data_IF_994884526425
#
_entry.id   IF_994884526425
#
_cell.length_a   1.000
_cell.length_b   1.000
_cell.length_c   1.000
_cell.angle_alpha   90.00
_cell.angle_beta   90.00
_cell.angle_gamma   90.00
#
_symmetry.space_group_name_H-M   'P 1'
#
loop_
_entity.id
_entity.type
_entity.pdbx_description
1 polymer ?
#
# COMPACT_ATOMS: atom_id res chain seq x y z
N UNK A 1 -20.69 27.83 26.67
CA UNK A 1 -19.99 27.01 26.70
C UNK A 1 -20.22 25.81 26.37
N UNK A 2 -21.17 25.27 26.28
CA UNK A 2 -22.13 23.79 25.83
C UNK A 2 -21.94 23.80 24.07
N UNK A 3 -22.32 24.83 23.67
CA UNK A 3 -22.16 25.33 22.07
C UNK A 3 -20.98 24.67 21.57
N UNK A 4 -19.49 25.14 22.35
CA UNK A 4 -18.31 24.98 21.70
C UNK A 4 -17.73 23.90 21.99
N UNK A 5 -18.23 22.97 22.82
CA UNK A 5 -17.65 21.33 23.21
C UNK A 5 -18.64 20.79 22.29
N UNK A 6 -19.84 21.47 22.44
CA UNK A 6 -20.66 20.42 20.80
C UNK A 6 -20.12 20.13 19.88
N UNK A 7 -19.50 21.81 18.92
CA UNK A 7 -18.94 22.13 17.72
C UNK A 7 -17.27 21.43 17.95
N UNK A 8 -16.74 21.65 19.26
CA UNK A 8 -15.27 20.21 18.80
C UNK A 8 -15.35 18.92 18.94
N UNK A 9 -16.33 18.35 19.58
CA UNK A 9 -16.77 16.62 19.69
C UNK A 9 -17.23 16.59 18.37
N UNK A 10 -18.25 17.38 17.64
CA UNK A 10 -18.21 17.36 16.20
C UNK A 10 -16.91 17.51 15.05
N UNK A 11 -16.16 18.32 15.73
CA UNK A 11 -15.32 18.43 15.07
C UNK A 11 -14.08 17.41 14.61
N UNK A 12 -13.69 17.50 16.10
CA UNK A 12 -13.04 15.98 16.19
C UNK A 12 -13.28 14.36 15.60
N UNK A 13 -14.86 14.40 15.99
CA UNK A 13 -15.07 13.13 15.10
C UNK A 13 -15.44 12.98 13.73
N UNK A 14 -15.44 14.35 13.03
CA UNK A 14 -15.48 14.89 11.74
C UNK A 14 -14.04 14.30 11.27
N UNK A 15 -12.95 14.62 12.06
CA UNK A 15 -11.16 14.36 11.52
C UNK A 15 -11.00 13.04 11.36
N UNK A 16 -11.41 12.45 12.51
CA UNK A 16 -11.20 11.27 12.99
C UNK A 16 -11.97 9.88 12.47
N UNK A 17 -13.07 10.52 11.47
CA UNK A 17 -13.87 9.78 10.20
C UNK A 17 -13.10 10.35 9.34
N UNK A 18 -12.63 11.11 8.46
CA UNK A 18 -11.73 11.72 7.70
C UNK A 18 -10.25 11.18 7.45
N UNK A 19 -9.71 10.60 8.88
CA UNK A 19 -8.39 9.82 8.09
C UNK A 19 -8.72 8.33 8.22
N UNK A 20 -9.66 7.83 9.00
CA UNK A 20 -10.13 6.91 8.49
C UNK A 20 -10.26 5.79 7.33
N UNK A 21 -10.96 6.94 6.40
CA UNK A 21 -11.82 6.23 4.69
C UNK A 21 -10.30 6.84 4.18
N UNK A 22 -9.75 7.63 4.21
CA UNK A 22 -8.39 7.99 3.70
C UNK A 22 -6.98 6.46 3.89
N UNK A 23 -7.09 6.14 4.66
CA UNK A 23 -6.21 5.01 5.72
C UNK A 23 -6.97 3.36 4.74
N UNK A 24 -8.30 3.81 4.83
CA UNK A 24 -8.53 2.40 4.18
C UNK A 24 -8.39 2.79 2.59
N UNK A 25 -9.13 3.73 1.91
CA UNK A 25 -8.97 3.57 0.16
C UNK A 25 -7.30 3.94 -0.18
N UNK A 26 -6.22 4.40 0.74
CA UNK A 26 -4.97 4.02 0.64
C UNK A 26 -4.47 2.54 0.60
N UNK A 27 -5.49 1.96 2.02
CA UNK A 27 -4.75 0.37 1.61
C UNK A 27 -5.27 -0.28 0.74
N UNK A 28 -6.99 -0.10 0.29
CA UNK A 28 -7.13 -0.48 -0.80
C UNK A 28 -6.56 -0.20 -2.16
N UNK A 29 -5.42 0.66 -2.19
CA UNK A 29 -4.66 0.99 -3.58
C UNK A 29 -3.47 0.25 -3.03
N UNK A 30 -3.30 0.28 -2.24
CA UNK A 30 -1.71 -0.66 -2.27
C UNK A 30 -2.12 -1.91 -2.64
N UNK A 31 -3.22 -2.84 -2.30
CA UNK A 31 -3.79 -4.10 -2.48
C UNK A 31 -4.61 -4.02 -4.00
N UNK A 32 -4.80 -3.46 -4.66
CA UNK A 32 -5.42 -2.93 -5.95
C UNK A 32 -3.49 -3.17 -6.79
N UNK A 33 -2.59 -2.55 -6.26
CA UNK A 33 -1.37 -2.26 -7.17
C UNK A 33 -0.47 -3.62 -6.76
N UNK A 34 -0.56 -4.40 -5.77
CA UNK A 34 0.08 -5.85 -5.98
C UNK A 34 -0.78 -6.61 -6.40
N UNK A 35 -2.19 -6.67 -6.67
CA UNK A 35 -3.24 -7.62 -7.74
C UNK A 35 -2.43 -7.22 -8.82
N UNK A 36 -2.43 -5.75 -9.50
CA UNK A 36 -2.04 -5.79 -10.67
C UNK A 36 -0.88 -5.91 -11.10
N UNK A 37 0.12 -5.97 -10.00
CA UNK A 37 1.53 -6.50 -10.35
C UNK A 37 1.92 -8.10 -10.78
N UNK A 38 0.67 -8.80 -9.35
CA UNK A 38 1.17 -10.50 -9.92
C UNK A 38 0.41 -10.80 -10.92
N UNK A 39 -1.29 -9.89 -11.14
CA UNK A 39 -1.50 -10.43 -12.60
C UNK A 39 -0.86 -10.12 -14.12
N UNK A 40 0.06 -8.86 -13.91
CA UNK A 40 0.56 -8.88 -14.99
C UNK A 40 2.09 -9.52 -15.42
N UNK A 41 2.49 -10.25 -14.66
CA UNK A 41 3.68 -11.28 -14.14
C UNK A 41 3.41 -12.58 -14.97
N UNK A 42 1.91 -12.77 -14.77
CA UNK A 42 1.42 -14.03 -15.27
C UNK A 42 1.68 -14.07 -16.88
N UNK A 43 2.00 -15.27 -17.36
CA UNK A 43 1.91 -15.52 -18.71
C UNK A 43 0.76 -15.40 -20.08
N UNK A 44 -0.31 -14.87 -19.21
CA UNK A 44 -1.69 -14.66 -19.82
C UNK A 44 -2.35 -13.95 -19.32
N UNK A 45 -3.00 -12.66 -20.31
CA UNK A 45 -3.96 -11.49 -19.88
C UNK A 45 -5.18 -12.26 -19.80
N UNK A 46 -5.66 -13.44 -19.88
CA UNK A 46 -6.79 -14.09 -19.67
C UNK A 46 -7.74 -13.89 -18.70
N UNK A 47 -9.00 -13.41 -18.56
CA UNK A 47 -10.05 -13.37 -17.26
C UNK A 47 -9.60 -15.00 -16.15
N UNK A 48 -9.22 -15.54 -16.76
CA UNK A 48 -9.30 -16.99 -15.91
C UNK A 48 -7.92 -16.68 -14.74
N UNK A 49 -6.78 -15.85 -15.73
CA UNK A 49 -5.77 -16.11 -14.47
C UNK A 49 -6.29 -15.16 -13.46
N UNK A 50 -6.60 -13.69 -14.54
CA UNK A 50 -7.34 -12.63 -13.53
C UNK A 50 -8.10 -13.35 -12.29
N UNK A 51 -9.19 -13.88 -12.41
CA UNK A 51 -9.99 -14.48 -11.47
C UNK A 51 -9.30 -15.55 -10.10
N UNK A 52 -7.88 -16.18 -10.77
CA UNK A 52 -7.22 -17.08 -9.82
C UNK A 52 -6.27 -16.30 -9.10
N UNK A 53 -5.65 -15.63 -9.29
CA UNK A 53 -5.15 -13.94 -8.71
C UNK A 53 -6.05 -13.17 -7.54
N UNK A 54 -6.86 -12.90 -8.09
CA UNK A 54 -8.28 -12.53 -7.43
C UNK A 54 -8.76 -13.18 -6.05
N UNK A 55 -8.66 -14.96 -5.91
CA UNK A 55 -9.48 -15.31 -5.20
C UNK A 55 -7.87 -15.95 -4.54
N UNK A 56 -7.05 -15.81 -4.68
CA UNK A 56 -5.55 -16.39 -3.80
C UNK A 56 -5.53 -15.47 -3.11
N UNK A 57 -5.86 -13.60 -3.45
CA UNK A 57 -5.33 -12.44 -2.57
C UNK A 57 -6.49 -12.38 -1.75
N UNK A 58 -7.95 -12.86 -1.87
CA UNK A 58 -9.07 -12.65 -0.85
C UNK A 58 -9.56 -11.56 -0.83
N UNK A 59 -9.31 -10.96 -2.31
CA UNK A 59 -9.95 -9.66 -2.67
C UNK A 59 -11.43 -9.55 -2.80
N UNK A 60 -12.34 -11.07 -2.64
CA UNK A 60 -14.05 -11.02 -2.46
C UNK A 60 -13.91 -10.22 -1.05
N UNK A 61 -13.11 -10.13 0.43
CA UNK A 61 -13.82 -9.78 1.28
C UNK A 61 -13.50 -8.51 1.87
N UNK A 62 -13.42 -7.38 0.81
CA UNK A 62 -12.87 -5.95 0.87
C UNK A 62 -13.81 -5.17 1.46
N UNK A 63 -15.37 -6.42 1.47
CA UNK A 63 -16.58 -5.54 1.50
C UNK A 63 -17.06 -6.01 3.17
N UNK A 64 -16.39 -6.93 3.72
CA UNK A 64 -16.53 -7.65 5.30
C UNK A 64 -16.06 -6.68 6.15
N UNK A 65 -17.24 -6.22 7.58
CA UNK A 65 -16.88 -5.66 8.31
C UNK A 65 -17.46 -4.03 7.80
N UNK A 66 -18.02 -3.72 6.47
CA UNK A 66 -18.81 -3.08 6.62
C UNK A 66 -20.36 -2.69 6.72
N UNK A 67 -20.71 -2.37 8.56
CA UNK A 67 -21.98 -2.75 9.10
C UNK A 67 -23.18 -1.41 7.98
N UNK A 68 -22.46 -0.14 8.09
CA UNK A 68 -23.71 0.94 7.47
C UNK A 68 -24.18 0.94 5.81
N UNK A 69 -24.90 1.22 5.12
CA UNK A 69 -25.11 0.70 4.03
C UNK A 69 -24.53 2.39 3.29
N UNK A 70 -24.31 3.27 4.24
CA UNK A 70 -24.01 4.76 3.79
C UNK A 70 -22.75 4.97 3.40
N UNK A 71 -21.78 4.15 4.43
CA UNK A 71 -20.28 3.75 4.02
C UNK A 71 -20.02 3.29 3.13
N UNK A 72 -20.49 1.38 2.91
CA UNK A 72 -20.74 0.95 2.37
C UNK A 72 -20.69 1.57 0.45
N UNK A 73 -21.68 2.40 0.44
CA UNK A 73 -21.85 3.10 -0.76
C UNK A 73 -20.35 3.95 -1.28
N UNK A 74 -20.54 4.74 -0.09
CA UNK A 74 -18.90 5.55 -0.29
C UNK A 74 -17.80 4.74 -0.60
N UNK A 75 -17.26 3.94 0.09
CA UNK A 75 -16.47 2.56 -0.28
C UNK A 75 -16.27 2.39 -1.89
N UNK A 76 -17.18 1.49 -2.11
CA UNK A 76 -17.54 1.13 -3.47
C UNK A 76 -17.56 2.42 -4.33
N UNK A 77 -18.31 3.30 -4.57
CA UNK A 77 -17.90 4.73 -5.31
C UNK A 77 -16.31 5.12 -5.03
N UNK A 78 -15.77 5.09 -4.39
CA UNK A 78 -14.38 5.44 -3.54
C UNK A 78 -13.27 3.87 -4.56
N UNK A 79 -13.81 2.83 -3.95
CA UNK A 79 -12.92 1.79 -4.83
C UNK A 79 -12.85 1.60 -6.90
N UNK A 80 -14.41 2.34 -6.72
CA UNK A 80 -14.48 2.63 -8.47
C UNK A 80 -13.40 3.91 -9.19
N UNK A 81 -13.05 4.73 -8.22
CA UNK A 81 -12.22 6.19 -8.40
C UNK A 81 -11.01 5.79 -8.45
N UNK A 82 -10.55 4.64 -7.90
CA UNK A 82 -9.17 4.04 -7.55
C UNK A 82 -9.02 3.49 -8.74
N UNK A 83 -9.99 2.27 -9.11
CA UNK A 83 -9.61 1.98 -10.79
C UNK A 83 -9.39 2.50 -11.51
N UNK A 84 -10.23 3.27 -11.78
CA UNK A 84 -9.95 4.03 -12.82
C UNK A 84 -9.10 4.64 -13.07
N UNK A 85 -8.25 5.26 -11.69
CA UNK A 85 -6.98 5.89 -12.43
C UNK A 85 -6.13 5.20 -12.93
N UNK A 86 -6.14 3.38 -12.63
CA UNK A 86 -4.82 2.86 -13.90
C UNK A 86 -5.61 2.57 -14.81
N UNK A 87 -6.66 2.66 -15.22
CA UNK A 87 -7.56 2.61 -16.41
C UNK A 87 -6.79 3.83 -17.35
N UNK A 88 -6.87 5.34 -16.82
CA UNK A 88 -6.54 6.67 -17.21
C UNK A 88 -5.04 6.61 -17.12
N UNK A 89 -4.44 6.73 -16.14
CA UNK A 89 -2.98 7.26 -15.92
C UNK A 89 -2.12 5.95 -16.45
N UNK A 90 -2.51 4.86 -16.30
CA UNK A 90 -1.29 3.35 -16.58
C UNK A 90 -0.85 3.54 -18.15
N UNK A 91 -0.02 3.04 -18.75
CA UNK A 91 0.07 3.00 -20.36
C UNK A 91 0.40 1.41 -20.26
N UNK A 92 0.65 0.84 -19.32
CA UNK A 92 1.01 -0.84 -19.42
C UNK A 92 -0.76 -1.14 -19.74
N UNK A 93 -0.81 -2.14 -20.91
CA UNK A 93 -1.49 -3.11 -21.10
C UNK A 93 -2.48 -4.09 -20.21
N UNK A 94 -1.16 -4.62 -19.54
CA UNK A 94 -2.00 -5.90 -18.15
C UNK A 94 -2.51 -5.19 -17.14
N UNK A 95 -1.85 -4.06 -16.74
CA UNK A 95 -2.14 -3.40 -16.24
C UNK A 95 -3.43 -2.80 -16.41
N UNK A 96 -3.58 -2.45 -17.18
CA UNK A 96 -5.23 -1.72 -18.14
C UNK A 96 -6.12 -2.72 -18.12
N UNK A 97 -6.12 -3.73 -18.35
CA UNK A 97 -6.84 -5.21 -18.52
C UNK A 97 -7.11 -5.86 -17.69
N UNK A 98 -6.26 -5.36 -16.27
CA UNK A 98 -6.34 -6.22 -15.11
C UNK A 98 -6.88 -5.19 -14.02
N UNK A 99 -6.77 -3.76 -13.96
CA UNK A 99 -7.97 -3.04 -14.11
C UNK A 99 -9.47 -2.75 -14.30
N UNK A 100 -9.37 -3.40 -15.90
CA UNK A 100 -10.67 -3.57 -16.45
C UNK A 100 -11.44 -4.64 -15.76
N UNK A 101 -10.56 -5.61 -15.54
CA UNK A 101 -11.29 -7.09 -14.76
C UNK A 101 -11.99 -6.63 -13.42
N UNK A 102 -10.81 -5.87 -12.64
CA UNK A 102 -10.85 -5.53 -11.48
C UNK A 102 -12.57 -4.72 -11.23
N UNK A 103 -13.02 -3.55 -12.07
CA UNK A 103 -14.12 -3.21 -12.27
C UNK A 103 -15.46 -3.95 -12.77
N UNK A 104 -15.18 -5.37 -13.62
CA UNK A 104 -16.14 -5.77 -13.76
C UNK A 104 -16.37 -7.07 -12.49
N UNK A 105 -15.36 -7.40 -11.67
CA UNK A 105 -15.59 -8.33 -10.74
C UNK A 105 -15.69 -7.54 -9.68
N UNK A 106 -15.90 -6.17 -9.08
CA UNK A 106 -15.97 -5.34 -7.87
C UNK A 106 -17.60 -4.89 -8.07
N UNK A 107 -17.69 -4.58 -9.71
CA UNK A 107 -19.39 -4.26 -10.05
C UNK A 107 -20.26 -5.66 -9.72
N UNK A 108 -19.96 -6.66 -10.20
CA UNK A 108 -20.99 -7.79 -9.60
C UNK A 108 -20.69 -8.58 -8.17
N UNK A 109 -19.71 -8.04 -7.18
CA UNK A 109 -19.15 -8.85 -6.28
C UNK A 109 -20.07 -7.91 -4.62
N UNK A 110 -20.72 -6.86 -5.39
CA UNK A 110 -21.00 -6.00 -4.27
C UNK A 110 -22.13 -6.17 -3.49
N UNK A 111 -22.27 -6.10 -2.04
CA UNK A 111 -23.10 -6.81 -0.94
C UNK A 111 -24.21 -6.20 -1.31
N UNK A 112 -24.74 -5.07 -1.94
CA UNK A 112 -25.91 -4.31 -2.33
C UNK A 112 -27.12 -4.88 -3.07
N UNK A 113 -28.74 -5.18 -2.43
CA UNK A 113 -29.47 -5.35 -3.62
C UNK A 113 -29.87 -4.73 -5.05
N UNK A 114 -29.30 -3.42 -4.19
CA UNK A 114 -29.11 -2.38 -5.50
C UNK A 114 -27.67 -2.11 -6.49
N UNK A 115 -27.00 -2.83 -7.39
CA UNK A 115 -26.02 -2.62 -7.41
C UNK A 115 -25.33 -0.76 -7.36
N UNK A 116 -24.61 -0.70 -6.84
CA UNK A 116 -23.60 1.12 -7.45
C UNK A 116 -23.36 0.95 -9.17
N UNK A 117 -23.79 1.53 -9.70
CA UNK A 117 -23.34 1.96 -10.86
C UNK A 117 -21.99 2.48 -11.12
N UNK A 118 -21.32 2.65 -11.62
CA UNK A 118 -19.86 2.61 -11.85
C UNK A 118 -20.10 4.08 -12.73
N UNK A 119 -20.01 5.06 -11.90
CA UNK A 119 -19.91 6.49 -12.10
C UNK A 119 -18.44 7.26 -13.48
N UNK A 120 -18.86 6.98 -14.60
CA UNK A 120 -17.78 7.26 -15.38
C UNK A 120 -17.46 9.00 -16.22
N UNK A 121 -16.52 9.47 -16.27
CA UNK A 121 -16.47 10.40 -16.98
C UNK A 121 -16.33 10.40 -18.33
N UNK A 122 -16.57 11.26 -19.71
CA UNK A 122 -16.52 10.76 -21.00
C UNK A 122 -15.00 10.61 -21.19
N UNK A 123 -13.83 11.14 -20.45
CA UNK A 123 -12.55 10.35 -20.35
C UNK A 123 -12.48 9.30 -20.10
N UNK A 124 -12.78 8.96 -19.04
CA UNK A 124 -12.71 7.52 -18.28
C UNK A 124 -13.27 6.71 -19.76
N UNK A 125 -14.11 6.55 -19.76
CA UNK A 125 -14.95 6.34 -20.98
C UNK A 125 -14.42 6.13 -22.19
N UNK A 126 -13.99 7.12 -22.50
CA UNK A 126 -13.16 6.96 -23.76
C UNK A 126 -11.79 5.77 -23.67
N UNK A 127 -10.87 5.98 -22.58
CA UNK A 127 -9.94 5.21 -21.92
C UNK A 127 -10.24 3.47 -21.83
N UNK A 128 -11.41 3.34 -22.21
CA UNK A 128 -12.17 1.92 -21.77
C UNK A 128 -12.54 1.36 -22.97
N UNK A 129 -12.76 2.22 -23.81
CA UNK A 129 -13.68 2.31 -25.16
C UNK A 129 -12.19 1.81 -26.46
N UNK A 130 -11.48 2.81 -25.87
CA UNK A 130 -9.76 2.37 -26.48
C UNK A 130 -8.77 1.35 -26.37
N UNK A 131 -9.40 1.06 -24.87
CA UNK A 131 -8.91 -0.33 -24.70
C UNK A 131 -9.93 -1.63 -25.19
N UNK A 132 -11.12 -1.51 -25.17
CA UNK A 132 -11.57 -2.58 -25.67
C UNK A 132 -11.37 -3.00 -27.37
N UNK A 133 -11.41 -2.09 -28.08
CA UNK A 133 -11.13 -1.98 -29.32
C UNK A 133 -9.65 -2.08 -29.60
N UNK A 134 -8.32 -2.09 -29.06
CA UNK A 134 -7.40 -2.68 -28.83
C UNK A 134 -7.22 -3.94 -28.68
N UNK A 135 -7.94 -4.57 -27.83
CA UNK A 135 -8.13 -6.02 -26.85
C UNK A 135 -9.10 -6.96 -28.47
N UNK A 136 -9.74 -6.22 -29.35
CA UNK A 136 -10.42 -6.49 -30.12
C UNK A 136 -9.45 -7.26 -31.50
N UNK A 137 -9.00 -5.68 -31.53
CA UNK A 137 -7.56 -6.31 -32.65
C UNK A 137 -6.31 -6.90 -32.26
N UNK A 138 -6.49 -7.16 -31.28
CA UNK A 138 -5.13 -8.04 -30.65
C UNK A 138 -5.77 -9.92 -30.27
N UNK A 139 -7.46 -9.50 -30.88
CA UNK A 139 -7.60 -11.12 -31.19
C UNK A 139 -8.39 -11.66 -29.70
N UNK A 140 -8.27 -10.94 -28.10
CA UNK A 140 -8.34 -11.02 -27.01
C UNK A 140 -9.69 -10.74 -26.68
N UNK A 141 -11.06 -11.87 -26.83
CA UNK A 141 -12.13 -11.34 -26.70
C UNK A 141 -13.14 -11.21 -25.59
N UNK A 142 -12.31 -11.57 -24.64
CA UNK A 142 -12.49 -11.56 -22.96
C UNK A 142 -13.01 -9.97 -22.48
N UNK A 143 -11.97 -8.95 -22.60
CA UNK A 143 -12.41 -7.55 -22.56
C UNK A 143 -13.65 -7.01 -22.90
N UNK A 144 -13.12 -7.29 -24.32
CA UNK A 144 -14.54 -6.72 -25.25
C UNK A 144 -15.91 -7.45 -24.97
N UNK A 145 -15.91 -8.83 -24.01
CA UNK A 145 -16.95 -9.95 -23.73
C UNK A 145 -17.33 -8.84 -22.70
N UNK A 146 -16.59 -8.98 -21.72
CA UNK A 146 -17.04 -8.24 -20.22
C UNK A 146 -17.49 -6.63 -20.34
N UNK A 147 -17.38 -6.02 -21.37
CA UNK A 147 -17.56 -4.96 -21.43
C UNK A 147 -18.92 -4.26 -22.03
N UNK A 148 -19.62 -5.57 -23.11
CA UNK A 148 -20.66 -5.69 -23.39
C UNK A 148 -21.50 -6.04 -22.10
N UNK A 149 -21.22 -7.27 -21.47
CA UNK A 149 -22.47 -7.06 -20.45
C UNK A 149 -21.99 -6.32 -19.23
N UNK A 150 -21.16 -5.44 -19.17
CA UNK A 150 -21.46 -3.91 -18.13
C UNK A 150 -22.38 -3.51 -18.94
N UNK A 151 -22.33 -2.66 -20.19
CA UNK A 151 -23.47 -2.20 -21.05
C UNK A 151 -24.48 -3.02 -20.44
N UNK A 152 -24.91 -4.15 -21.34
CA UNK A 152 -26.18 -4.78 -21.30
C UNK A 152 -26.77 -4.55 -20.04
N UNK A 153 -26.02 -4.84 -18.56
CA UNK A 153 -27.03 -4.39 -17.52
C UNK A 153 -26.81 -3.10 -16.65
N UNK A 154 -26.56 -2.09 -17.63
CA UNK A 154 -26.86 -0.94 -17.19
C UNK A 154 -25.81 -0.43 -16.72
N UNK A 155 -24.54 -1.02 -16.71
CA UNK A 155 -23.36 -0.57 -14.91
C UNK A 155 -23.48 0.75 -14.76
N UNK A 156 -23.05 1.48 -16.22
CA UNK A 156 -22.41 2.72 -16.65
C UNK A 156 -23.59 3.73 -16.09
N UNK A 157 -22.59 4.89 -15.23
CA UNK A 157 -23.28 5.98 -15.39
C UNK A 157 -22.06 7.19 -15.62
N UNK A 158 -22.51 7.11 -16.97
CA UNK A 158 -22.06 8.62 -17.40
C UNK A 158 -21.98 9.68 -16.71
N UNK A 159 -21.05 10.60 -15.93
CA UNK A 159 -21.06 11.97 -15.63
C UNK A 159 -20.33 13.36 -16.11
N UNK A 160 -20.70 13.95 -16.09
CA UNK A 160 -19.66 15.27 -15.99
C UNK A 160 -18.10 15.54 -15.30
N UNK A 161 -18.65 15.04 -13.74
CA UNK A 161 -17.52 14.89 -12.89
C UNK A 161 -17.73 13.78 -12.07
N UNK A 162 -16.54 12.92 -11.49
CA UNK A 162 -16.28 11.93 -11.44
C UNK A 162 -17.21 11.92 -9.39
N UNK A 163 -17.06 12.61 -9.05
CA UNK A 163 -17.63 13.04 -7.39
C UNK A 163 -18.62 13.83 -7.54
N UNK A 164 -19.76 13.37 -6.58
CA UNK A 164 -21.15 13.95 -6.46
C UNK A 164 -21.45 14.63 -5.87
N UNK A 165 -21.62 15.83 -6.47
CA UNK A 165 -21.55 17.65 -5.66
C UNK A 165 -22.96 17.60 -4.58
N UNK A 166 -22.76 17.23 -3.39
CA UNK A 166 -24.43 17.76 -2.94
C UNK A 166 -24.50 18.84 -2.12
N UNK A 167 -25.57 19.90 -2.23
CA UNK A 167 -25.75 20.79 -1.69
C UNK A 167 -25.59 20.82 0.36
N UNK A 168 -25.58 20.02 0.78
CA UNK A 168 -24.99 20.00 2.32
C UNK A 168 -23.71 19.69 1.94
N UNK A 169 -22.87 20.35 1.97
CA UNK A 169 -21.37 20.29 2.48
C UNK A 169 -21.22 19.48 3.33
N UNK A 170 -21.94 18.57 3.90
CA UNK A 170 -21.67 17.04 4.95
C UNK A 170 -20.66 16.38 4.19
N UNK A 171 -19.65 16.24 4.35
CA UNK A 171 -18.69 14.58 3.81
C UNK A 171 -18.37 14.39 2.93
N UNK A 172 -18.07 15.62 2.13
CA UNK A 172 -17.48 15.04 0.70
C UNK A 172 -15.94 15.26 0.96
N UNK A 173 -15.37 13.81 1.12
CA UNK A 173 -13.65 14.21 0.63
C UNK A 173 -13.69 15.25 -0.84
N UNK A 174 -12.99 15.99 -0.58
CA UNK A 174 -12.50 17.22 -1.49
C UNK A 174 -11.16 16.03 -2.13
N UNK A 175 -11.75 14.81 -2.75
CA UNK A 175 -10.49 14.41 -3.71
C UNK A 175 -10.50 15.08 -5.03
N UNK A 176 -9.48 15.79 -5.50
CA UNK A 176 -9.51 16.92 -6.15
C UNK A 176 -9.76 15.97 -7.63
N UNK A 177 -9.91 16.72 -8.71
CA UNK A 177 -9.84 15.86 -10.11
C UNK A 177 -8.63 14.27 -10.04
N UNK A 178 -8.97 13.37 -10.32
CA UNK A 178 -8.14 12.11 -10.53
C UNK A 178 -6.95 12.13 -11.02
N UNK A 179 -5.89 12.04 -9.63
CA UNK A 179 -4.64 12.29 -9.60
C UNK A 179 -4.32 11.37 -9.95
N UNK A 180 -2.75 11.46 -10.53
CA UNK A 180 -2.05 10.61 -10.85
C UNK A 180 -0.94 10.09 -9.26
N UNK A 181 -1.62 9.24 -8.47
CA UNK A 181 -0.93 8.89 -7.72
C UNK A 181 -0.60 6.99 -7.61
N UNK A 182 -0.61 6.52 -8.94
CA UNK A 182 -0.78 4.81 -9.01
C UNK A 182 1.24 4.56 -8.99
N UNK A 183 1.14 3.70 -8.37
CA UNK A 183 2.16 2.81 -8.31
C UNK A 183 3.40 3.71 -6.92
N UNK A 184 2.76 4.91 -6.35
CA UNK A 184 4.11 5.45 -5.60
C UNK A 184 4.17 4.46 -4.25
N UNK A 185 3.23 3.90 -3.63
CA UNK A 185 3.94 2.99 -2.55
C UNK A 185 4.65 1.85 -3.40
N UNK A 186 4.37 1.21 -4.37
CA UNK A 186 5.61 0.45 -4.86
C UNK A 186 6.92 0.87 -5.29
N UNK A 187 6.51 2.37 -5.54
CA UNK A 187 8.32 2.82 -6.25
C UNK A 187 8.49 3.07 -4.42
N UNK A 188 8.15 3.41 -3.08
CA UNK A 188 8.60 3.10 -2.19
C UNK A 188 8.76 1.82 -1.38
N UNK A 189 8.32 0.57 -1.93
CA UNK A 189 8.79 -0.49 -1.54
C UNK A 189 8.70 -0.83 -0.06
N UNK A 190 8.63 -1.95 -0.29
CA UNK A 190 9.16 -2.28 1.72
C UNK A 190 10.73 -1.82 1.69
N UNK A 191 10.75 -1.77 2.65
CA UNK A 191 11.81 -1.51 3.74
C UNK A 191 12.73 -2.23 3.16
N UNK A 192 12.11 -3.13 3.24
CA UNK A 192 13.57 -4.32 3.30
C UNK A 192 14.06 -4.86 2.38
N UNK A 193 12.77 -4.50 0.98
CA UNK A 193 13.53 -5.57 -0.52
C UNK A 193 14.07 -3.62 -0.91
N UNK A 194 14.14 -2.52 -0.37
CA UNK A 194 15.34 -1.47 -1.10
C UNK A 194 16.33 -1.77 0.03
N UNK A 195 16.65 -1.92 0.93
CA UNK A 195 17.74 -1.90 1.36
C UNK A 195 18.51 -3.27 1.04
N UNK A 196 18.29 -4.16 0.65
CA UNK A 196 18.65 -5.48 0.05
C UNK A 196 19.09 -4.79 -1.73
N UNK A 197 18.60 -4.23 -2.21
CA UNK A 197 18.44 -4.01 -3.62
C UNK A 197 19.74 -2.51 -3.22
N UNK A 198 19.29 -1.65 -2.34
CA UNK A 198 20.44 -0.45 -2.72
C UNK A 198 21.67 -0.96 -1.72
N UNK A 199 21.87 -2.29 -1.38
CA UNK A 199 23.17 -2.92 -0.89
C UNK A 199 23.83 -3.69 -2.24
N UNK A 200 22.98 -3.97 -2.53
CA UNK A 200 23.49 -4.99 -4.19
C UNK A 200 23.53 -4.23 -5.35
N UNK A 201 23.28 -3.13 -5.55
CA UNK A 201 23.69 -1.40 -6.69
C UNK A 201 25.00 -1.57 -6.14
N UNK A 202 25.85 -1.66 -6.63
CA UNK A 202 27.29 -1.42 -7.14
C UNK A 202 27.59 1.17 -6.88
N UNK A 203 26.14 0.88 -6.57
CA UNK A 203 26.35 2.20 -6.90
C UNK A 203 26.09 3.11 -5.11
N UNK A 204 26.14 2.43 -4.21
CA UNK A 204 26.46 2.73 -2.98
C UNK A 204 27.93 3.21 -2.69
N UNK A 205 28.03 4.32 -3.20
CA UNK A 205 29.66 5.19 -3.29
C UNK A 205 29.66 5.96 -1.82
N UNK A 206 28.63 5.42 -1.00
CA UNK A 206 28.87 5.79 0.65
C UNK A 206 29.76 4.91 1.43
N UNK A 207 29.74 3.96 1.83
CA UNK A 207 30.42 3.38 2.61
C UNK A 207 32.10 3.32 2.07
N UNK A 208 32.42 2.77 0.96
CA UNK A 208 33.33 2.54 1.10
C UNK A 208 33.71 4.25 1.17
N UNK A 209 33.73 5.10 0.88
CA UNK A 209 34.01 6.57 1.37
C UNK A 209 34.18 6.61 2.63
N UNK A 210 33.59 5.99 3.67
CA UNK A 210 33.55 6.26 5.02
C UNK A 210 34.67 5.42 5.34
N UNK A 211 35.09 4.58 4.71
CA UNK A 211 36.44 3.50 4.86
C UNK A 211 37.52 4.34 4.81
N UNK A 212 37.54 5.19 3.87
CA UNK A 212 38.76 5.88 3.38
C UNK A 212 38.10 7.36 4.07
N UNK A 213 37.65 7.98 4.16
CA UNK A 213 37.54 9.22 4.93
C UNK A 213 38.16 8.55 6.55
N UNK A 214 37.37 7.36 7.28
CA UNK A 214 38.06 7.33 8.34
C UNK A 214 39.78 6.51 8.61
N UNK A 215 39.95 6.57 7.10
CA UNK A 215 41.51 6.37 6.80
C UNK A 215 42.11 7.62 6.90
N UNK A 216 41.88 8.35 6.09
CA UNK A 216 42.01 9.83 6.29
C UNK A 216 42.21 10.33 7.45
N UNK A 217 41.64 10.42 8.08
CA UNK A 217 41.18 10.93 9.27
C UNK A 217 42.34 10.63 10.35
N UNK A 218 42.63 9.09 10.49
CA UNK A 218 43.83 8.23 11.08
C UNK A 218 45.18 9.34 10.39
N UNK A 219 45.43 9.34 9.21
CA UNK A 219 46.37 9.99 8.80
C UNK A 219 47.04 11.33 9.27
N UNK A 220 45.53 11.71 8.71
CA UNK A 220 46.01 13.52 9.46
C UNK A 220 46.06 13.49 10.84
N UNK A 221 45.33 12.68 11.73
CA UNK A 221 46.15 12.57 13.16
C UNK A 221 47.25 12.12 13.64
N UNK A 222 47.76 11.10 12.77
CA UNK A 222 49.38 11.17 12.86
C UNK A 222 50.13 12.19 12.33
N UNK A 223 49.42 13.04 11.48
CA UNK A 223 50.19 13.83 11.00
C UNK A 223 51.07 15.45 12.07
N UNK A 224 49.46 15.30 12.77
CA UNK A 224 49.20 16.37 13.79
C UNK A 224 50.07 16.25 15.37
N UNK A 225 50.55 14.70 15.52
CA UNK A 225 51.16 14.24 16.69
C UNK A 225 49.91 13.92 18.04
N UNK A 226 48.45 14.10 17.74
CA UNK A 226 47.60 13.75 18.19
C UNK A 226 47.84 12.15 19.15
N UNK A 227 47.24 11.89 20.48
CA UNK A 227 47.92 10.33 20.91
C UNK A 227 46.88 9.64 20.41
N UNK A 228 46.73 8.41 20.04
CA UNK A 228 46.10 7.35 19.46
C UNK A 228 45.23 6.73 20.36
N UNK A 229 44.91 7.17 21.48
CA UNK A 229 44.10 6.43 22.43
C UNK A 229 42.71 7.16 22.25
N UNK A 230 42.46 7.98 21.88
CA UNK A 230 40.98 8.49 21.14
C UNK A 230 40.76 7.85 20.24
N UNK A 231 40.83 6.92 19.62
CA UNK A 231 40.72 6.25 18.10
C UNK A 231 40.10 4.51 18.58
N UNK A 232 40.52 3.92 19.33
CA UNK A 232 40.19 2.80 20.06
C UNK A 232 38.63 2.62 19.65
N UNK A 233 37.73 3.66 19.68
CA UNK A 233 36.08 3.81 20.18
C UNK A 233 35.76 3.88 18.42
N UNK A 234 36.24 4.11 17.39
CA UNK A 234 35.58 4.62 16.12
C UNK A 234 36.35 3.54 15.54
N UNK A 235 37.21 2.62 15.29
CA UNK A 235 38.07 1.52 14.63
C UNK A 235 37.19 0.19 14.98
N UNK A 236 36.78 0.19 16.12
CA UNK A 236 36.17 -1.29 16.35
C UNK A 236 34.86 -1.36 15.66
N UNK A 237 34.01 -0.37 15.06
CA UNK A 237 32.96 -0.55 15.04
C UNK A 237 32.54 -1.66 13.67
N UNK A 238 33.47 -2.21 12.60
CA UNK A 238 33.36 -3.15 11.53
C UNK A 238 33.60 -4.65 12.55
N UNK A 239 33.86 -4.60 13.49
CA UNK A 239 34.18 -5.99 14.21
C UNK A 239 32.91 -6.29 14.86
N UNK A 240 32.48 -5.05 15.92
CA UNK A 240 30.82 -5.35 16.56
C UNK A 240 29.99 -5.35 15.09
N UNK A 241 29.73 -4.98 14.11
CA UNK A 241 28.82 -5.17 13.31
C UNK A 241 28.64 -7.20 13.04
N UNK A 242 29.94 -7.38 12.46
CA UNK A 242 30.44 -8.82 12.07
C UNK A 242 30.04 -9.20 13.26
N UNK A 243 30.59 -9.15 14.51
CA UNK A 243 30.07 -10.05 15.84
C UNK A 243 28.47 -10.03 15.89
N UNK A 244 27.93 -8.73 15.58
CA UNK A 244 26.18 -9.26 15.60
C UNK A 244 25.38 -9.67 14.90
N UNK A 245 26.30 -9.19 13.17
CA UNK A 245 25.35 -10.35 12.33
C UNK A 245 25.84 -12.20 11.83
N UNK A 246 27.16 -12.25 12.77
CA UNK A 246 27.30 -13.67 13.21
C UNK A 246 26.24 -14.39 14.46
N UNK A 247 26.08 -13.66 15.28
CA UNK A 247 25.11 -13.86 16.61
C UNK A 247 23.27 -13.53 15.66
N UNK A 248 23.41 -12.67 14.80
CA UNK A 248 22.08 -12.97 14.12
C UNK A 248 21.86 -14.09 13.12
N UNK A 249 22.63 -14.87 12.36
CA UNK A 249 22.80 -15.99 11.27
C UNK A 249 22.69 -17.48 12.19
N UNK A 250 23.43 -17.25 13.46
CA UNK A 250 23.26 -18.49 14.29
C UNK A 250 21.81 -18.25 15.29
N UNK A 251 21.08 -17.59 15.10
CA UNK A 251 19.80 -17.43 15.62
C UNK A 251 18.56 -17.70 14.51
N UNK A 252 19.04 -17.53 13.54
CA UNK A 252 17.88 -18.25 12.15
C UNK A 252 18.27 -19.28 12.20
N UNK A 253 19.24 -19.97 12.04
CA UNK A 253 19.14 -21.49 11.88
C UNK A 253 18.68 -22.33 13.07
N UNK A 254 18.71 -21.79 14.19
CA UNK A 254 18.23 -22.55 15.46
C UNK A 254 16.65 -22.49 16.10
N UNK A 255 15.77 -22.42 14.29
CA UNK A 255 14.61 -22.51 14.33
C UNK A 255 13.76 -23.62 13.99
N UNK A 256 14.74 -24.51 13.69
CA UNK A 256 14.34 -25.98 12.87
C UNK A 256 14.56 -27.19 14.07
N UNK A 257 14.05 -27.21 15.06
CA UNK A 257 13.88 -28.31 16.09
C UNK A 257 13.62 -27.91 17.46
N UNK A 258 12.32 -28.08 17.95
CA UNK A 258 11.86 -29.19 18.91
C UNK A 258 12.45 -28.66 20.96
N UNK A 259 11.00 -27.33 21.14
CA UNK A 259 10.68 -28.09 22.42
C UNK A 259 11.35 -28.12 23.62
N UNK A 260 10.65 -27.03 24.79
CA UNK A 260 10.92 -27.51 25.83
C UNK A 260 10.35 -26.11 27.31
N UNK A 261 9.36 -25.82 27.21
CA UNK A 261 8.47 -25.43 28.65
C UNK A 261 9.34 -24.90 29.45
N UNK A 262 10.18 -24.32 29.73
CA UNK A 262 11.07 -23.30 31.10
C UNK A 262 11.22 -22.04 30.57
N UNK A 263 11.32 -21.59 29.51
CA UNK A 263 10.95 -20.16 29.21
C UNK A 263 10.29 -19.02 29.43
N UNK A 264 9.16 -20.08 29.36
CA UNK A 264 7.84 -19.10 29.37
C UNK A 264 7.15 -18.38 31.24
N UNK A 265 7.90 -19.20 31.98
CA UNK A 265 7.36 -18.88 33.37
C UNK A 265 8.96 -17.80 33.79
N UNK A 266 9.68 -17.63 33.34
CA UNK A 266 10.72 -16.54 33.71
C UNK A 266 10.35 -14.65 33.29
N UNK A 267 9.52 -14.93 32.03
CA UNK A 267 9.44 -13.81 31.46
C UNK A 267 8.04 -12.96 32.10
N UNK A 268 7.00 -13.73 32.78
CA UNK A 268 5.49 -13.41 33.45
C UNK A 268 6.61 -12.66 34.88
N UNK A 269 7.43 -12.49 35.07
CA UNK A 269 7.75 -12.54 36.94
C UNK A 269 8.42 -10.82 36.57
N UNK A 270 9.38 -11.12 35.51
CA UNK A 270 9.40 -9.47 35.22
C UNK A 270 8.98 -8.22 34.51
N UNK A 271 7.50 -8.60 34.53
CA UNK A 271 6.39 -7.80 33.67
C UNK A 271 5.82 -7.10 34.63
N UNK A 272 5.85 -7.64 36.19
CA UNK A 272 4.74 -7.27 37.47
C UNK A 272 5.46 -6.68 38.20
N UNK A 273 6.59 -5.36 38.11
CA UNK A 273 7.39 -4.75 39.34
C UNK A 273 7.91 -3.68 39.25
N UNK A 274 7.31 -2.88 37.61
CA UNK A 274 7.53 -1.11 37.61
C UNK A 274 6.09 -0.73 37.68
N UNK A 275 6.19 -0.57 39.26
CA UNK A 275 5.26 0.86 39.38
C UNK A 275 5.86 1.58 40.83
N UNK A 276 6.20 2.67 40.07
CA UNK A 276 6.19 3.66 41.11
C UNK A 276 7.44 4.04 41.99
N UNK A 277 8.08 5.61 41.45
CA UNK A 277 8.46 6.51 42.64
C UNK A 277 8.81 7.90 41.59
N UNK A 278 8.63 8.74 41.22
CA UNK A 278 8.45 9.69 41.43
C UNK A 278 7.44 11.19 41.44
N UNK A 279 7.18 11.30 42.88
CA UNK A 279 6.38 12.69 43.25
C UNK A 279 6.77 12.43 44.94
N UNK A 280 7.73 13.54 45.06
CA UNK A 280 7.62 13.97 46.70
C UNK A 280 9.39 14.82 46.90
N UNK A 281 9.05 16.21 46.87
CA UNK A 281 8.51 17.12 48.06
C UNK A 281 8.66 18.92 47.38
#
# INVERSE_FOLDING_TARGET
MASNLVKESYSVNKQQYVSYHIQIASAFQTDCERLLVTFESEVDLSFKMFASVWREMHFSSIFNDIELVEELRFFIESCFTTIQKYLVFCERIGVKVGAFYMLYCLYWRQPSKNKIRIRCTAEVFRHISNLVDRMQEEGAYDVPYLFQQLKFNDAFKLVIFPNVYALEGRFMWQEKELQNDIFKEIKRGDPLLQTETVLHSQEFYGLNNICTVASDYVEGLRKYGISEKVCEAVTNLPGELEAILNQMESCVEGSESNVTESKAKQLKGKAFTSKVSCFKS
#
